data_IF_313243119664
#
_entry.id   IF_313243119664
#
_cell.length_a   1.000
_cell.length_b   1.000
_cell.length_c   1.000
_cell.angle_alpha   90.00
_cell.angle_beta   90.00
_cell.angle_gamma   90.00
#
_symmetry.space_group_name_H-M   'P 1'
#
loop_
_entity.id
_entity.type
_entity.pdbx_description
1 polymer ?
#
# COMPACT_ATOMS: atom_id res chain seq x y z
N UNK A 1 -1.43 -46.58 -4.88
CA UNK A 1 -1.08 -45.15 -4.95
C UNK A 1 -0.46 -44.80 -3.85
N UNK A 2 0.49 -44.13 -5.02
CA UNK A 2 2.13 -43.62 -4.14
C UNK A 2 1.43 -41.83 -4.41
N UNK A 3 0.93 -41.12 -3.34
CA UNK A 3 0.74 -39.37 -3.05
C UNK A 3 2.19 -38.84 -2.91
N UNK A 4 2.74 -38.50 -3.94
CA UNK A 4 3.97 -37.86 -4.30
C UNK A 4 3.85 -36.72 -3.07
N UNK A 5 5.05 -36.88 -2.65
CA UNK A 5 5.16 -36.19 -1.04
C UNK A 5 5.58 -34.15 -1.66
N UNK A 6 5.44 -33.90 -3.15
CA UNK A 6 5.72 -32.49 -3.66
C UNK A 6 4.28 -31.74 -3.00
N UNK A 7 3.36 -32.19 -2.81
CA UNK A 7 1.72 -31.83 -2.52
C UNK A 7 2.03 -31.04 -0.96
N UNK A 8 2.28 -31.67 -0.36
CA UNK A 8 2.00 -31.24 0.99
C UNK A 8 3.18 -29.82 1.43
N UNK A 9 3.87 -29.45 -0.01
CA UNK A 9 4.26 -28.13 0.96
C UNK A 9 3.82 -27.12 -0.01
N UNK A 10 3.25 -27.63 -1.36
CA UNK A 10 2.72 -26.65 -2.61
C UNK A 10 1.41 -25.78 -1.84
N UNK A 11 0.84 -26.62 -1.15
CA UNK A 11 -0.33 -26.07 -0.42
C UNK A 11 -0.75 -24.90 0.69
N UNK A 12 0.76 -24.85 1.45
CA UNK A 12 0.95 -23.87 2.55
C UNK A 12 1.05 -22.87 2.07
N UNK A 13 1.95 -22.30 0.89
CA UNK A 13 2.29 -20.86 0.94
C UNK A 13 1.65 -20.29 -0.61
N UNK A 14 0.24 -21.29 -0.88
CA UNK A 14 -0.25 -20.07 -1.82
C UNK A 14 -1.56 -19.64 -1.07
N UNK A 15 -1.86 -20.42 0.10
CA UNK A 15 -2.99 -19.71 0.94
C UNK A 15 -2.52 -19.21 2.09
N UNK A 16 -0.69 -18.80 2.15
CA UNK A 16 -0.26 -17.93 2.91
C UNK A 16 -0.31 -16.52 2.73
N UNK A 17 0.01 -16.89 0.94
CA UNK A 17 0.40 -15.34 0.42
C UNK A 17 -0.97 -15.03 -0.05
N UNK A 18 -2.53 -15.70 0.09
CA UNK A 18 -3.32 -14.74 -0.02
C UNK A 18 -3.73 -14.05 1.08
N UNK A 19 -4.00 -12.82 1.23
CA UNK A 19 -3.72 -11.73 2.49
C UNK A 19 -5.53 -12.30 2.24
N UNK A 20 -5.73 -12.06 3.36
CA UNK A 20 -7.36 -12.71 4.31
C UNK A 20 -8.12 -11.47 3.90
N UNK A 21 -9.36 -11.50 3.84
CA UNK A 21 -10.30 -9.85 3.27
C UNK A 21 -10.02 -9.56 4.30
N UNK A 22 -10.14 -9.82 5.97
CA UNK A 22 -9.68 -8.24 6.83
C UNK A 22 -8.49 -8.08 6.47
N UNK A 23 -7.49 -8.78 6.17
CA UNK A 23 -6.42 -8.05 6.42
C UNK A 23 -6.10 -6.95 4.86
N UNK A 24 -6.70 -7.18 3.97
CA UNK A 24 -6.98 -6.47 2.55
C UNK A 24 -7.79 -4.94 3.01
N UNK A 25 -9.07 -5.73 3.69
CA UNK A 25 -9.86 -4.46 4.25
C UNK A 25 -8.95 -3.00 5.81
N UNK A 26 -7.91 -3.85 6.59
CA UNK A 26 -7.32 -3.43 7.34
C UNK A 26 -6.43 -2.09 6.55
N UNK A 27 -5.50 -2.76 5.58
CA UNK A 27 -4.72 -2.29 4.57
C UNK A 27 -5.42 -1.24 3.99
N UNK A 28 -6.73 -1.24 3.32
CA UNK A 28 -6.98 -0.59 2.65
C UNK A 28 -7.55 0.53 3.60
N UNK A 29 -8.20 0.80 5.01
CA UNK A 29 -8.66 1.63 5.65
C UNK A 29 -7.48 2.16 6.09
N UNK A 30 -6.08 1.58 6.03
CA UNK A 30 -4.78 2.47 6.37
C UNK A 30 -4.64 3.58 5.01
N UNK A 31 -4.43 3.12 4.16
CA UNK A 31 -4.30 3.52 2.71
C UNK A 31 -5.68 4.80 2.53
N UNK A 32 -6.53 4.38 2.83
CA UNK A 32 -7.34 5.73 2.74
C UNK A 32 -7.48 7.02 3.79
N UNK A 33 -6.90 6.82 4.89
CA UNK A 33 -6.69 7.18 6.14
C UNK A 33 -5.34 8.44 5.67
N UNK A 34 -4.64 7.65 4.83
CA UNK A 34 -3.07 8.29 4.52
C UNK A 34 -3.56 9.21 3.54
N UNK A 35 -4.42 8.82 2.49
CA UNK A 35 -5.19 9.77 1.26
C UNK A 35 -5.74 10.82 2.33
N UNK A 36 -6.67 10.84 2.88
CA UNK A 36 -7.81 11.37 3.83
C UNK A 36 -6.72 13.00 4.49
N UNK A 37 -5.55 12.43 4.98
CA UNK A 37 -4.75 13.45 5.61
C UNK A 37 -3.94 13.83 4.30
N UNK A 38 -3.71 13.28 3.78
CA UNK A 38 -2.42 14.16 2.23
C UNK A 38 -3.50 15.26 2.10
N UNK A 39 -5.05 14.49 1.39
CA UNK A 39 -6.14 15.20 0.96
C UNK A 39 -6.30 16.80 1.76
N UNK A 40 -6.72 16.63 3.12
CA UNK A 40 -6.46 17.20 4.39
C UNK A 40 -5.40 18.51 4.54
N UNK A 41 -4.21 18.26 3.78
CA UNK A 41 -3.53 18.78 4.03
C UNK A 41 -3.14 20.06 3.36
N UNK A 42 -2.44 21.38 3.34
CA UNK A 42 -2.50 22.48 2.40
C UNK A 42 -1.60 22.68 2.02
N UNK A 43 -0.31 21.87 2.99
CA UNK A 43 1.06 22.29 2.48
C UNK A 43 2.26 20.69 2.63
N UNK A 44 3.18 20.82 2.66
CA UNK A 44 4.11 19.76 2.62
C UNK A 44 4.20 19.38 3.73
N UNK A 45 3.58 18.51 4.45
CA UNK A 45 3.45 18.20 5.81
C UNK A 45 4.69 16.87 6.47
N UNK A 46 5.91 16.85 5.59
CA UNK A 46 6.82 16.08 6.32
C UNK A 46 7.73 17.08 6.19
N UNK A 47 8.87 17.36 7.20
CA UNK A 47 9.65 18.06 8.25
C UNK A 47 11.45 17.92 7.00
N UNK A 48 11.41 16.37 7.12
CA UNK A 48 12.84 15.62 6.52
C UNK A 48 12.27 15.24 5.38
N UNK A 49 13.20 15.31 4.26
CA UNK A 49 12.53 14.63 2.38
C UNK A 49 12.99 12.87 3.00
N UNK A 50 13.35 12.62 3.97
CA UNK A 50 13.39 11.26 4.21
C UNK A 50 12.04 10.66 4.56
N UNK A 51 11.53 10.90 5.69
CA UNK A 51 10.09 10.63 6.15
C UNK A 51 8.74 10.77 4.65
N UNK A 52 9.18 11.49 4.20
CA UNK A 52 8.49 11.56 2.87
C UNK A 52 8.44 10.38 2.13
N UNK A 53 9.62 9.99 1.41
CA UNK A 53 10.37 8.96 0.92
C UNK A 53 9.53 7.21 1.99
N UNK A 54 9.88 7.52 3.10
CA UNK A 54 9.59 6.25 3.67
C UNK A 54 8.09 6.35 3.65
N UNK A 55 7.43 7.55 3.63
CA UNK A 55 5.92 6.80 3.67
C UNK A 55 5.40 6.21 2.52
N UNK A 56 5.80 7.24 0.85
CA UNK A 56 5.74 6.82 0.10
C UNK A 56 6.14 5.15 -0.29
N UNK A 57 7.16 5.26 0.43
CA UNK A 57 7.77 3.51 -0.21
C UNK A 57 6.68 3.01 1.08
N UNK A 58 6.45 2.53 1.94
CA UNK A 58 5.14 2.18 2.53
C UNK A 58 3.79 2.33 1.99
N UNK A 59 3.34 3.20 1.37
CA UNK A 59 1.96 3.29 0.78
C UNK A 59 2.05 2.09 -0.58
N UNK A 60 3.03 2.28 -1.31
CA UNK A 60 3.46 1.58 -2.60
C UNK A 60 3.45 0.16 -2.07
N UNK A 61 4.24 -0.06 -0.92
CA UNK A 61 4.24 -1.72 -0.88
C UNK A 61 2.75 -2.21 -0.49
N UNK A 62 2.28 -1.50 0.61
CA UNK A 62 0.87 -1.66 0.80
C UNK A 62 0.03 -2.02 -0.20
N UNK A 63 -0.02 -0.74 -1.85
CA UNK A 63 -0.72 -0.65 -2.44
C UNK A 63 -0.33 -2.22 -3.32
N UNK A 64 0.53 -2.68 -3.56
CA UNK A 64 0.86 -3.98 -4.53
C UNK A 64 0.64 -4.74 -3.53
N UNK A 65 0.42 -4.96 -2.59
CA UNK A 65 -0.25 -6.03 -1.68
C UNK A 65 -1.60 -6.16 -2.27
N UNK A 66 -2.52 -5.03 -2.62
CA UNK A 66 -3.54 -5.19 -2.84
C UNK A 66 -4.13 -5.54 -4.44
N UNK A 67 -2.86 -5.18 -4.97
CA UNK A 67 -3.13 -5.63 -6.35
C UNK A 67 -3.64 -4.55 -7.05
N UNK A 68 -5.00 -4.64 -8.48
CA UNK A 68 -5.23 -3.79 -8.95
C UNK A 68 -6.13 -2.77 -8.66
N UNK A 69 -6.90 -2.62 -6.97
CA UNK A 69 -7.24 -1.71 -5.94
C UNK A 69 -6.17 -0.71 -5.51
N UNK A 70 -5.23 -1.12 -5.47
CA UNK A 70 -4.18 -0.59 -4.80
C UNK A 70 -3.35 0.10 -6.09
N UNK A 71 -3.77 0.39 -7.31
CA UNK A 71 -3.49 0.89 -8.26
C UNK A 71 -3.90 1.96 -9.01
N UNK A 72 -5.06 1.82 -7.91
CA UNK A 72 -5.95 3.41 -8.03
C UNK A 72 -5.90 4.26 -7.13
N UNK A 73 -5.40 3.06 -5.47
CA UNK A 73 -4.95 4.29 -4.43
C UNK A 73 -4.12 4.89 -4.48
N UNK A 74 -3.05 4.16 -5.45
CA UNK A 74 -1.45 4.60 -5.57
C UNK A 74 -1.74 6.18 -7.10
N UNK A 75 -2.34 6.02 -7.42
CA UNK A 75 -2.51 7.10 -8.61
C UNK A 75 -3.21 8.04 -8.07
N UNK A 76 -3.73 7.86 -6.91
CA UNK A 76 -4.33 9.22 -6.05
C UNK A 76 -3.74 9.83 -5.14
N UNK A 77 -2.57 8.74 -4.66
CA UNK A 77 -1.71 9.29 -3.87
C UNK A 77 -0.63 9.99 -4.52
N UNK A 78 0.15 9.51 -5.72
CA UNK A 78 0.79 10.46 -6.54
C UNK A 78 0.33 11.79 -7.22
N UNK A 79 -0.87 11.86 -6.92
CA UNK A 79 -1.70 13.00 -7.68
C UNK A 79 -1.56 14.00 -6.82
N UNK A 80 -1.47 13.75 -5.02
CA UNK A 80 -1.52 14.58 -3.61
C UNK A 80 -0.14 14.29 -3.54
N UNK A 81 0.55 14.08 -3.79
CA UNK A 81 1.93 13.73 -3.68
C UNK A 81 2.94 15.36 -4.33
N UNK A 82 2.34 15.11 -5.76
CA UNK A 82 2.91 16.26 -6.58
C UNK A 82 2.48 17.65 -6.46
N UNK A 83 0.39 17.64 -6.24
CA UNK A 83 0.15 18.92 -5.55
C UNK A 83 0.59 19.15 -4.43
N UNK A 84 1.43 18.65 -3.20
CA UNK A 84 2.06 18.85 -1.80
C UNK A 84 3.59 19.55 -2.33
N UNK A 85 3.94 18.57 -3.41
CA UNK A 85 5.27 19.15 -3.69
C UNK A 85 5.22 20.68 -4.22
N UNK A 86 4.07 20.82 -5.07
CA UNK A 86 4.20 22.19 -5.59
C UNK A 86 4.02 23.40 -5.17
N UNK A 87 3.63 23.08 -3.53
CA UNK A 87 3.48 24.11 -2.36
C UNK A 87 4.71 24.01 -1.39
N UNK A 88 5.99 23.36 -1.95
CA UNK A 88 7.42 23.48 -0.86
C UNK A 88 8.49 24.51 -1.76
N UNK A 89 7.28 25.44 -1.36
CA UNK A 89 8.63 26.61 -2.21
C UNK A 89 9.38 27.81 -1.16
#
# INVERSE_FOLDING_TARGET
MRLTQADLFAQDDAARNSLSQSQRATIRARLEATLARLEAAATFPWRDPLDAVHEENRFQRDSELLGEEGVSLWARFDKEMDRLHATHV
#
